data_IF_668312670775
#
_entry.id   IF_668312670775
#
_cell.length_a   1.000
_cell.length_b   1.000
_cell.length_c   1.000
_cell.angle_alpha   90.00
_cell.angle_beta   90.00
_cell.angle_gamma   90.00
#
_symmetry.space_group_name_H-M   'P 1'
#
loop_
_entity.id
_entity.type
_entity.pdbx_description
1 polymer ?
#
# COMPACT_ATOMS: atom_id res chain seq x y z
N UNK A 1 -56.05 35.13 -44.20
CA UNK A 1 -55.92 35.39 -43.05
C UNK A 1 -55.14 34.52 -42.37
N UNK A 2 -53.65 34.37 -42.27
CA UNK A 2 -52.84 33.38 -41.82
C UNK A 2 -52.52 33.97 -40.11
N UNK A 3 -52.69 33.48 -39.41
CA UNK A 3 -51.73 33.29 -37.99
C UNK A 3 -50.75 32.58 -38.45
N UNK A 4 -49.86 32.82 -39.05
CA UNK A 4 -48.36 32.27 -38.49
C UNK A 4 -48.35 31.86 -37.16
N UNK A 5 -48.90 30.68 -37.08
CA UNK A 5 -48.56 30.26 -35.92
C UNK A 5 -46.67 29.99 -36.04
N UNK A 6 -45.78 30.77 -35.83
CA UNK A 6 -44.42 30.93 -35.71
C UNK A 6 -44.31 30.20 -34.49
N UNK A 7 -44.09 28.54 -34.94
CA UNK A 7 -43.33 27.43 -34.07
C UNK A 7 -42.23 27.68 -33.56
N UNK A 8 -41.79 28.69 -32.65
CA UNK A 8 -40.63 28.67 -31.76
C UNK A 8 -40.89 27.32 -31.31
N UNK A 9 -39.53 26.96 -32.50
CA UNK A 9 -38.84 25.55 -31.74
C UNK A 9 -37.77 26.46 -30.77
N UNK A 10 -38.25 25.86 -29.89
CA UNK A 10 -37.78 26.35 -28.82
C UNK A 10 -36.74 24.95 -28.68
N UNK A 11 -35.70 25.45 -29.24
CA UNK A 11 -34.37 24.82 -28.76
C UNK A 11 -34.24 25.08 -27.21
N UNK A 12 -34.43 24.15 -27.24
CA UNK A 12 -33.62 22.76 -25.37
C UNK A 12 -32.22 22.73 -25.97
N UNK A 13 -31.79 23.42 -25.31
CA UNK A 13 -30.40 23.75 -25.37
C UNK A 13 -30.80 22.39 -23.87
N UNK A 14 -30.18 21.50 -24.20
CA UNK A 14 -30.30 20.25 -23.15
C UNK A 14 -29.14 20.98 -22.83
N UNK A 15 -29.07 22.32 -21.70
CA UNK A 15 -27.58 22.32 -21.26
C UNK A 15 -27.19 20.70 -20.34
N UNK A 16 -26.26 19.87 -21.31
CA UNK A 16 -25.82 18.59 -20.84
C UNK A 16 -24.69 19.61 -19.82
N UNK A 17 -25.30 19.85 -18.51
CA UNK A 17 -24.48 19.63 -17.69
C UNK A 17 -23.26 19.29 -17.61
N UNK A 18 -22.09 18.90 -17.84
CA UNK A 18 -21.00 18.58 -18.04
C UNK A 18 -20.42 17.80 -16.94
N UNK A 19 -21.12 17.01 -16.30
CA UNK A 19 -21.12 16.31 -15.09
C UNK A 19 -19.83 15.69 -15.35
N UNK A 20 -19.11 15.32 -16.67
CA UNK A 20 -18.09 15.09 -17.01
C UNK A 20 -16.71 15.80 -16.52
N UNK A 21 -16.46 17.13 -16.02
CA UNK A 21 -16.17 17.84 -15.61
C UNK A 21 -15.76 17.70 -14.58
N UNK A 22 -16.62 17.11 -13.10
CA UNK A 22 -16.03 16.61 -12.32
C UNK A 22 -15.80 15.28 -11.47
N UNK A 23 -15.55 14.34 -12.89
CA UNK A 23 -15.19 13.70 -12.69
C UNK A 23 -13.61 13.30 -12.78
N UNK A 24 -12.71 14.21 -13.50
CA UNK A 24 -11.80 13.79 -13.94
C UNK A 24 -10.69 14.65 -12.58
N UNK A 25 -11.11 14.52 -11.42
CA UNK A 25 -10.55 15.30 -10.42
C UNK A 25 -10.05 14.24 -9.38
N UNK A 26 -10.42 13.07 -9.48
CA UNK A 26 -10.05 12.28 -8.47
C UNK A 26 -9.02 10.74 -8.93
N UNK A 27 -7.83 11.33 -8.58
CA UNK A 27 -6.66 10.57 -8.07
C UNK A 27 -6.59 10.06 -6.98
N UNK A 28 -6.20 8.77 -7.09
CA UNK A 28 -6.70 7.90 -5.77
C UNK A 28 -5.36 7.84 -5.20
N UNK A 29 -5.14 8.54 -3.98
CA UNK A 29 -4.42 8.61 -2.98
C UNK A 29 -4.16 7.77 -1.90
N UNK A 30 -2.79 7.13 -2.05
CA UNK A 30 -2.16 5.92 -1.17
C UNK A 30 -1.53 6.15 0.05
N UNK A 31 -1.65 5.92 1.69
CA UNK A 31 -1.02 5.92 2.49
C UNK A 31 -0.66 4.65 3.34
N UNK A 32 0.42 5.05 3.69
CA UNK A 32 0.76 3.43 4.80
C UNK A 32 0.06 3.51 6.36
N UNK A 33 -0.84 2.89 6.33
CA UNK A 33 -1.42 3.57 7.85
C UNK A 33 -0.85 2.58 9.08
N UNK A 34 0.28 1.57 8.74
CA UNK A 34 0.84 1.03 10.00
C UNK A 34 1.44 -0.49 9.69
N UNK A 35 2.09 -0.99 10.64
CA UNK A 35 2.74 -2.19 10.07
C UNK A 35 2.91 -3.26 11.56
N UNK A 36 2.77 -4.20 11.39
CA UNK A 36 2.99 -4.85 12.53
C UNK A 36 4.09 -6.20 11.82
N UNK A 37 4.80 -7.16 13.02
CA UNK A 37 6.06 -7.78 12.69
C UNK A 37 5.26 -8.91 13.67
N UNK A 38 5.51 -9.87 12.88
CA UNK A 38 5.04 -11.76 13.84
C UNK A 38 6.85 -12.35 13.62
N UNK A 39 7.02 -12.96 14.54
CA UNK A 39 7.86 -13.68 14.35
C UNK A 39 7.83 -15.56 14.93
N UNK A 40 7.87 -16.25 13.78
CA UNK A 40 7.31 -17.38 14.04
C UNK A 40 6.35 -17.77 14.14
N UNK A 41 5.00 -16.54 13.58
CA UNK A 41 3.41 -17.08 13.85
C UNK A 41 3.18 -16.16 14.84
N UNK A 42 3.80 -15.63 15.69
CA UNK A 42 3.78 -14.43 17.16
C UNK A 42 4.11 -13.14 16.97
N UNK A 43 3.14 -12.72 17.51
CA UNK A 43 3.56 -11.24 17.58
C UNK A 43 4.74 -10.76 18.31
N UNK A 44 5.80 -9.88 17.79
CA UNK A 44 7.03 -9.64 18.10
C UNK A 44 6.24 -8.51 18.97
N UNK A 45 6.52 -7.91 19.91
CA UNK A 45 6.35 -6.48 20.59
C UNK A 45 7.61 -5.75 20.45
N UNK A 46 7.25 -4.50 20.23
CA UNK A 46 8.15 -3.50 19.80
C UNK A 46 8.98 -3.54 18.97
N UNK A 47 8.83 -4.69 17.97
CA UNK A 47 9.93 -5.04 16.82
C UNK A 47 11.24 -5.97 17.15
N UNK A 48 10.92 -6.73 18.47
CA UNK A 48 12.04 -6.85 18.92
C UNK A 48 11.91 -9.06 18.95
N UNK A 49 12.37 -9.89 18.37
CA UNK A 49 12.52 -10.86 18.75
C UNK A 49 13.85 -11.61 19.69
N UNK A 50 13.39 -12.37 20.46
CA UNK A 50 14.40 -12.91 21.09
C UNK A 50 13.45 -14.71 21.57
N UNK A 51 14.68 -15.49 20.86
CA UNK A 51 14.59 -17.13 20.96
C UNK A 51 15.25 -17.89 19.46
N UNK A 52 14.70 -19.14 19.58
CA UNK A 52 15.83 -19.70 18.66
C UNK A 52 15.70 -19.48 17.57
N UNK A 53 16.15 -19.60 16.45
CA UNK A 53 16.97 -19.34 15.15
C UNK A 53 17.03 -20.52 14.29
N UNK A 54 16.72 -20.41 12.80
CA UNK A 54 16.19 -19.32 12.24
C UNK A 54 14.51 -18.95 12.68
N UNK A 55 15.13 -17.86 12.07
CA UNK A 55 13.59 -17.02 13.21
C UNK A 55 12.49 -16.19 11.49
N UNK A 56 11.64 -16.89 11.14
CA UNK A 56 10.84 -16.38 9.87
C UNK A 56 9.72 -14.94 10.56
N UNK A 57 10.09 -14.09 9.66
CA UNK A 57 9.73 -12.62 10.34
C UNK A 57 9.22 -12.28 9.24
N UNK A 58 7.76 -12.13 9.43
CA UNK A 58 6.26 -11.70 8.71
C UNK A 58 6.12 -10.28 9.17
N UNK A 59 6.23 -9.35 7.79
CA UNK A 59 5.67 -8.14 8.34
C UNK A 59 4.39 -7.90 7.52
N UNK A 60 3.39 -7.18 8.24
CA UNK A 60 2.13 -7.24 7.55
C UNK A 60 1.77 -5.40 7.70
N UNK A 61 2.15 -5.10 6.53
CA UNK A 61 1.76 -3.77 6.60
C UNK A 61 -0.14 -3.11 6.06
N UNK A 62 -0.07 -2.49 6.53
CA UNK A 62 -1.71 -1.76 6.31
C UNK A 62 -1.57 -0.46 5.47
N UNK A 63 -1.82 -0.68 4.29
CA UNK A 63 -2.43 0.50 3.08
C UNK A 63 -3.49 0.54 2.53
N UNK A 64 -3.67 1.91 3.17
CA UNK A 64 -5.13 2.50 2.78
C UNK A 64 -5.13 3.61 1.85
N UNK A 65 -6.16 3.38 0.69
CA UNK A 65 -6.47 4.56 -0.73
C UNK A 65 -8.01 4.92 -0.57
N UNK A 66 -7.73 6.05 -0.93
CA UNK A 66 -9.06 6.68 -0.66
C UNK A 66 -10.08 6.05 -2.24
N UNK A 67 -9.74 5.76 -3.15
CA UNK A 67 -10.30 5.22 -4.40
C UNK A 67 -9.56 3.67 -5.18
N UNK A 68 -10.49 2.61 -5.57
CA UNK A 68 -10.20 1.72 -5.75
C UNK A 68 -9.15 2.08 -6.95
N UNK A 69 -7.56 1.23 -6.45
CA UNK A 69 -6.94 1.61 -7.74
C UNK A 69 -6.02 0.22 -7.14
N UNK A 70 -4.86 0.35 -8.60
CA UNK A 70 -4.04 -0.66 -8.22
C UNK A 70 -2.74 0.26 -7.95
N UNK A 71 -2.28 -0.91 -6.70
CA UNK A 71 -1.05 -0.18 -5.94
C UNK A 71 0.39 -1.10 -6.49
N UNK A 72 1.53 0.01 -7.26
CA UNK A 72 2.45 -0.86 -7.57
C UNK A 72 4.00 -0.70 -6.50
N UNK A 73 4.48 -1.50 -6.31
CA UNK A 73 5.38 -1.64 -4.64
C UNK A 73 6.57 -2.18 -4.70
N UNK A 74 7.72 -2.32 -4.00
CA UNK A 74 8.57 -3.17 -3.63
C UNK A 74 9.11 -2.92 -2.27
N UNK A 75 9.63 -3.76 -1.83
CA UNK A 75 10.56 -3.46 -0.56
C UNK A 75 11.70 -3.65 -0.82
N UNK A 76 12.54 -2.78 0.54
CA UNK A 76 13.74 -2.87 0.65
C UNK A 76 14.72 -3.19 1.68
N UNK A 77 15.86 -4.04 1.72
CA UNK A 77 16.03 -4.53 3.02
C UNK A 77 17.33 -3.98 3.30
N UNK A 78 17.94 -4.34 5.42
CA UNK A 78 19.18 -3.53 5.38
C UNK A 78 20.39 -4.63 4.66
N UNK A 79 19.68 -5.78 4.65
CA UNK A 79 21.05 -6.69 3.85
C UNK A 79 21.59 -6.01 2.33
N UNK A 80 20.76 -5.56 2.15
CA UNK A 80 20.74 -4.78 0.26
C UNK A 80 19.50 -5.41 -0.66
N UNK A 81 19.01 -6.04 -0.05
CA UNK A 81 18.23 -7.28 -0.65
C UNK A 81 17.15 -6.16 -0.87
N UNK A 82 16.47 -6.64 -2.28
CA UNK A 82 15.20 -5.61 -2.86
C UNK A 82 14.23 -6.98 -3.27
N UNK A 83 13.13 -6.56 -3.46
CA UNK A 83 11.68 -7.59 -4.11
C UNK A 83 11.76 -6.97 -5.83
N UNK A 84 11.44 -7.29 -6.46
CA UNK A 84 10.93 -7.50 -7.77
C UNK A 84 9.51 -6.24 -7.39
N UNK A 85 9.18 -5.54 -8.36
CA UNK A 85 8.16 -4.62 -8.35
C UNK A 85 6.82 -5.64 -8.48
N UNK A 86 6.05 -5.46 -7.48
CA UNK A 86 4.46 -6.49 -7.18
C UNK A 86 3.27 -5.31 -7.61
N UNK A 87 2.44 -5.44 -7.74
CA UNK A 87 0.68 -5.34 -7.83
C UNK A 87 0.07 -5.87 -6.83
N UNK A 88 -0.89 -4.96 -6.38
CA UNK A 88 -2.12 -5.14 -5.33
C UNK A 88 -3.27 -4.43 -5.85
N UNK A 89 -4.10 -4.94 -6.08
CA UNK A 89 -5.66 -4.21 -5.85
C UNK A 89 -6.40 -3.72 -4.75
N UNK A 90 -6.48 -2.26 -4.39
CA UNK A 90 -7.01 -1.75 -3.42
C UNK A 90 -8.34 -1.58 -3.38
N UNK A 91 -9.23 -1.71 -2.67
CA UNK A 91 -10.85 -1.84 -2.69
C UNK A 91 -10.95 -0.18 -2.25
N UNK A 92 -10.55 0.52 -2.20
CA UNK A 92 -10.41 2.22 -1.83
C UNK A 92 -11.51 2.33 -0.72
N UNK A 93 -12.14 3.60 -1.06
CA UNK A 93 -13.20 3.65 0.06
C UNK A 93 -12.07 4.21 1.91
N UNK A 94 -11.16 4.31 1.72
CA UNK A 94 -10.28 4.11 2.93
C UNK A 94 -10.11 2.71 3.64
N UNK A 95 -10.48 1.89 3.21
CA UNK A 95 -10.36 0.54 3.77
C UNK A 95 -8.90 0.35 3.89
N UNK A 96 -8.51 -0.71 4.78
CA UNK A 96 -7.42 -1.14 4.58
C UNK A 96 -6.92 -2.57 4.00
N UNK A 97 -5.80 -2.86 3.35
CA UNK A 97 -5.12 -3.84 2.24
C UNK A 97 -3.86 -4.35 2.98
N UNK A 98 -3.89 -5.81 3.12
CA UNK A 98 -2.74 -6.23 3.60
C UNK A 98 -1.60 -6.12 2.90
N UNK A 99 -0.74 -5.59 2.80
CA UNK A 99 0.44 -6.23 1.98
C UNK A 99 1.72 -6.63 2.72
N UNK A 100 1.99 -8.33 2.91
CA UNK A 100 3.06 -8.98 3.18
C UNK A 100 4.22 -9.11 2.58
N UNK A 101 5.37 -9.02 3.46
CA UNK A 101 6.40 -9.44 3.62
C UNK A 101 7.17 -10.50 4.20
N UNK A 102 8.11 -11.31 3.79
CA UNK A 102 8.73 -12.56 4.71
C UNK A 102 9.99 -12.32 4.65
N UNK A 103 10.26 -12.71 5.50
CA UNK A 103 12.08 -12.92 5.89
C UNK A 103 12.73 -13.50 6.66
N UNK A 104 13.42 -14.54 6.06
CA UNK A 104 13.70 -15.64 7.14
C UNK A 104 14.92 -15.53 7.25
N UNK A 105 15.87 -15.20 8.95
CA UNK A 105 17.05 -14.84 9.14
C UNK A 105 17.48 -15.96 10.13
N UNK A 106 18.88 -15.52 9.99
CA UNK A 106 19.97 -17.05 11.57
C UNK A 106 19.97 -18.02 10.52
N UNK A 107 19.38 -18.70 9.39
CA UNK A 107 19.32 -20.04 8.49
C UNK A 107 20.56 -20.93 9.50
N UNK A 108 22.08 -20.11 9.17
CA UNK A 108 23.27 -21.06 9.33
C UNK A 108 24.22 -19.94 9.46
N UNK A 109 23.99 -18.94 10.53
CA UNK A 109 24.80 -17.94 10.55
C UNK A 109 24.67 -16.99 11.60
N UNK A 110 25.98 -16.85 12.08
CA UNK A 110 25.80 -16.78 13.51
C UNK A 110 26.25 -15.10 13.78
N UNK A 111 26.29 -14.53 12.71
CA UNK A 111 26.00 -12.71 12.41
C UNK A 111 25.10 -12.62 12.66
N UNK A 112 24.05 -13.53 12.69
CA UNK A 112 22.59 -12.62 12.77
C UNK A 112 22.32 -13.15 14.32
N UNK A 113 23.16 -13.60 15.14
CA UNK A 113 22.39 -13.73 16.76
C UNK A 113 22.19 -12.91 17.32
N UNK A 114 22.76 -11.63 17.01
CA UNK A 114 22.02 -10.16 17.61
C UNK A 114 22.50 -8.92 16.36
N UNK A 115 21.07 -8.93 16.11
CA UNK A 115 20.97 -8.03 14.97
C UNK A 115 20.00 -7.31 14.92
N UNK A 116 20.49 -6.08 13.90
CA UNK A 116 19.73 -4.62 14.02
C UNK A 116 18.97 -4.86 11.98
N UNK A 117 18.14 -4.91 12.26
CA UNK A 117 17.49 -4.91 10.59
C UNK A 117 16.66 -3.62 10.13
N UNK A 118 16.11 -3.60 9.55
CA UNK A 118 15.14 -2.71 8.70
C UNK A 118 14.32 -3.68 7.42
N UNK A 119 13.00 -3.02 7.10
CA UNK A 119 12.73 -3.19 6.03
C UNK A 119 11.88 -2.05 5.40
N UNK A 120 11.97 -1.48 4.14
CA UNK A 120 10.96 -0.42 3.35
C UNK A 120 10.15 -0.91 2.70
N UNK A 121 8.86 -0.19 2.93
CA UNK A 121 7.90 -0.75 1.62
C UNK A 121 7.74 0.49 1.13
N UNK A 122 7.57 0.58 -0.04
CA UNK A 122 8.42 1.57 -1.34
C UNK A 122 7.21 0.95 -2.30
N UNK A 123 6.19 2.19 -1.95
CA UNK A 123 5.13 2.32 -3.20
C UNK A 123 5.59 3.42 -3.96
N UNK A 124 4.90 2.72 -5.43
CA UNK A 124 5.56 3.93 -6.47
C UNK A 124 4.25 4.32 -7.28
N UNK A 125 3.17 3.88 -7.17
CA UNK A 125 1.93 3.98 -7.83
C UNK A 125 0.71 3.97 -7.15
N UNK A 126 -0.35 4.69 -6.71
CA UNK A 126 -0.27 5.62 -8.05
C UNK A 126 0.14 7.12 -7.72
N UNK A 127 0.53 6.87 -6.09
CA UNK A 127 1.71 7.82 -5.61
C UNK A 127 2.68 7.95 -4.80
N UNK A 128 4.21 8.08 -5.29
CA UNK A 128 4.99 7.64 -4.06
C UNK A 128 5.04 7.79 -2.91
N UNK A 129 5.16 6.83 -1.77
CA UNK A 129 5.07 6.86 -0.18
C UNK A 129 5.79 5.81 0.34
N UNK A 130 6.67 5.77 0.73
CA UNK A 130 7.49 4.96 1.44
C UNK A 130 7.73 4.91 3.24
N UNK A 131 7.94 3.91 4.14
CA UNK A 131 8.20 3.50 5.02
C UNK A 131 8.75 2.61 5.21
N UNK A 132 9.89 2.97 6.21
CA UNK A 132 10.86 2.01 6.75
C UNK A 132 11.06 1.59 8.02
N UNK A 133 10.94 0.09 8.52
CA UNK A 133 10.68 0.06 9.96
C UNK A 133 11.81 -0.82 10.37
N UNK A 134 12.49 -0.49 11.87
CA UNK A 134 13.49 -1.00 12.28
C UNK A 134 13.19 -2.44 12.76
N UNK A 135 14.13 -3.43 13.08
CA UNK A 135 13.81 -4.42 14.26
C UNK A 135 15.03 -4.88 14.58
N UNK A 136 14.81 -5.80 15.13
CA UNK A 136 15.49 -6.40 16.06
C UNK A 136 15.57 -7.43 16.35
N UNK A 137 16.36 -8.61 16.26
CA UNK A 137 16.58 -10.50 16.59
C UNK A 137 17.38 -10.79 17.45
N UNK A 138 17.54 -11.47 18.54
CA UNK A 138 18.09 -12.25 19.76
C UNK A 138 18.43 -13.47 19.35
N UNK A 139 18.90 -13.89 18.88
CA UNK A 139 19.19 -15.75 18.76
C UNK A 139 19.76 -15.89 19.52
N UNK A 140 18.77 -17.01 20.93
CA UNK A 140 19.65 -17.47 21.77
C UNK A 140 19.26 -19.22 22.56
#
# INVERSE_FOLDING_TARGET
MNPQSAGRAYAVVFSRVLLIALTGTGRASVRIGGVSLSANGQIAQNFQYVGSCPVNLKFDWSVVSTEPTSITYSFRRSDGGHSSTSTASSPGANRSMPILDEWSLGANNSQFADDHGWVELDIESPNPVSQKIGFTIHCG
#
